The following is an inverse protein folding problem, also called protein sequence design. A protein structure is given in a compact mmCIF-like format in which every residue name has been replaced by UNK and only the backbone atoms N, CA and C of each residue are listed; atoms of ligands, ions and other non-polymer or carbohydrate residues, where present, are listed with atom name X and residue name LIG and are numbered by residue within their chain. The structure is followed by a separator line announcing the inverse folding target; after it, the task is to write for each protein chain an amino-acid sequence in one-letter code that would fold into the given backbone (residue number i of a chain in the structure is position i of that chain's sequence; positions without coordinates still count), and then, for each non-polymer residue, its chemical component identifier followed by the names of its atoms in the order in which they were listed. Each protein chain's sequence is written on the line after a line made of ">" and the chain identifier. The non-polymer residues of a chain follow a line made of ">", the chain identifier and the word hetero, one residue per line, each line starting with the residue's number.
data_IF_974760424656
#
_entry.id   IF_974760424656
#
_cell.length_a   1.000
_cell.length_b   1.000
_cell.length_c   1.000
_cell.angle_alpha   90.00
_cell.angle_beta   90.00
_cell.angle_gamma   90.00
#
_symmetry.space_group_name_H-M   'P 1'
#
loop_
_entity.id
_entity.type
_entity.pdbx_description
1 polymer ?
#
# COMPACT_ATOMS: atom_id res chain seq x y z
N UNK A 1 50.59 -25.07 -42.24
CA UNK A 1 50.03 -25.49 -40.92
C UNK A 1 49.64 -24.66 -39.63
N UNK A 2 51.13 -24.04 -39.48
CA UNK A 2 50.98 -23.03 -38.10
C UNK A 2 49.96 -21.63 -38.24
N UNK A 3 49.89 -21.52 -39.01
CA UNK A 3 48.95 -19.69 -39.54
C UNK A 3 47.61 -19.92 -39.12
N UNK A 4 47.04 -21.45 -39.47
CA UNK A 4 45.61 -21.44 -39.52
C UNK A 4 45.10 -21.81 -37.77
N UNK A 5 45.76 -22.45 -36.93
CA UNK A 5 45.75 -22.37 -35.49
C UNK A 5 45.88 -20.94 -34.95
N UNK A 6 46.80 -19.78 -35.29
CA UNK A 6 46.92 -18.85 -34.96
C UNK A 6 45.51 -17.39 -34.97
N UNK A 7 44.66 -17.92 -36.21
CA UNK A 7 44.12 -17.25 -36.45
C UNK A 7 42.77 -17.77 -35.38
N UNK A 8 42.22 -19.00 -35.21
CA UNK A 8 41.64 -19.92 -34.05
C UNK A 8 41.78 -18.85 -32.84
N UNK A 9 43.21 -19.56 -32.81
CA UNK A 9 43.38 -18.22 -31.23
C UNK A 9 43.11 -17.23 -30.82
N UNK A 10 43.29 -16.49 -32.23
CA UNK A 10 43.05 -14.98 -31.90
C UNK A 10 41.81 -14.59 -31.97
N UNK A 11 40.86 -15.50 -32.91
CA UNK A 11 39.22 -15.29 -33.16
C UNK A 11 38.36 -15.38 -31.54
N UNK A 12 39.15 -16.60 -30.83
CA UNK A 12 38.51 -16.90 -29.53
C UNK A 12 38.73 -16.01 -28.43
N UNK A 13 39.96 -15.50 -28.70
CA UNK A 13 40.53 -14.51 -27.40
C UNK A 13 39.48 -13.43 -27.73
N UNK A 14 39.00 -12.63 -29.02
CA UNK A 14 38.37 -11.66 -29.08
C UNK A 14 37.36 -12.02 -28.99
N UNK A 15 36.30 -12.84 -28.87
CA UNK A 15 35.37 -13.58 -28.45
C UNK A 15 35.46 -13.37 -26.97
N UNK A 16 36.13 -13.55 -26.45
CA UNK A 16 36.21 -13.76 -24.82
C UNK A 16 36.38 -12.51 -24.13
N UNK A 17 37.08 -11.48 -24.84
CA UNK A 17 37.23 -10.16 -24.67
C UNK A 17 35.96 -9.14 -24.41
N UNK A 18 35.25 -9.65 -25.69
CA UNK A 18 34.23 -9.13 -26.43
C UNK A 18 32.92 -9.26 -24.85
N UNK A 19 32.97 -10.84 -24.71
CA UNK A 19 32.04 -11.41 -23.43
C UNK A 19 32.18 -10.69 -22.42
N UNK A 20 33.76 -10.84 -21.74
CA UNK A 20 33.99 -9.97 -20.54
C UNK A 20 33.78 -8.71 -20.10
N UNK A 21 33.73 -8.19 -21.56
CA UNK A 21 33.05 -6.52 -21.57
C UNK A 21 32.10 -6.24 -21.36
N UNK A 22 31.16 -6.91 -21.40
CA UNK A 22 30.24 -6.94 -21.86
C UNK A 22 29.51 -7.36 -20.48
N UNK A 23 29.59 -8.73 -20.14
CA UNK A 23 29.41 -8.79 -18.08
C UNK A 23 30.01 -7.63 -17.47
N UNK A 24 31.03 -7.03 -17.72
CA UNK A 24 31.70 -5.67 -17.04
C UNK A 24 30.76 -4.77 -17.24
N UNK A 25 30.09 -4.45 -18.08
CA UNK A 25 29.48 -3.18 -18.49
C UNK A 25 28.49 -3.51 -17.87
N UNK A 26 27.64 -4.85 -18.08
CA UNK A 26 26.13 -5.07 -16.74
C UNK A 26 26.42 -4.93 -15.54
N UNK A 27 27.58 -5.02 -15.39
CA UNK A 27 27.99 -5.16 -13.30
C UNK A 27 28.18 -3.88 -12.90
N UNK A 28 29.08 -2.64 -13.82
CA UNK A 28 29.52 -1.06 -13.91
C UNK A 28 27.55 -0.82 -13.97
N UNK A 29 26.95 -1.15 -14.68
CA UNK A 29 25.62 -0.38 -15.12
C UNK A 29 24.31 -0.78 -13.70
N UNK A 30 24.37 -1.90 -13.03
CA UNK A 30 24.02 -2.48 -11.72
C UNK A 30 24.93 -1.80 -10.34
N UNK A 31 26.24 -1.28 -10.61
CA UNK A 31 27.30 -0.36 -9.72
C UNK A 31 26.61 1.02 -9.01
N UNK A 32 26.34 1.29 -11.16
CA UNK A 32 26.30 3.12 -11.33
C UNK A 32 24.84 3.58 -10.77
N UNK A 33 23.83 2.49 -9.97
CA UNK A 33 22.73 3.07 -9.62
C UNK A 33 23.43 3.73 -7.79
N UNK A 34 23.10 5.10 -8.02
CA UNK A 34 23.73 5.17 -6.16
C UNK A 34 22.32 4.68 -5.47
N UNK A 35 23.20 4.11 -4.66
CA UNK A 35 23.17 3.11 -2.98
C UNK A 35 21.50 4.07 -2.53
N UNK A 36 20.53 3.12 -3.64
CA UNK A 36 19.04 3.51 -2.76
C UNK A 36 18.84 2.39 -2.19
N UNK A 37 19.53 2.61 -0.85
CA UNK A 37 19.12 1.33 0.52
C UNK A 37 17.50 1.39 -0.07
N UNK A 38 17.32 -0.02 -0.23
CA UNK A 38 15.79 -0.33 -0.32
C UNK A 38 14.97 0.43 0.82
N UNK A 39 14.60 1.64 1.36
CA UNK A 39 14.85 2.51 2.47
C UNK A 39 12.79 2.53 2.81
N UNK A 40 12.32 1.32 2.04
CA UNK A 40 10.71 0.80 2.42
C UNK A 40 11.01 -0.63 3.06
N UNK A 41 12.13 -0.79 2.87
CA UNK A 41 12.43 -2.28 4.36
C UNK A 41 12.63 -1.80 5.63
N UNK A 42 13.65 -0.64 5.07
CA UNK A 42 13.96 0.45 6.36
C UNK A 42 12.84 0.78 7.03
N UNK A 43 11.50 0.97 5.92
CA UNK A 43 10.56 1.92 6.52
C UNK A 43 9.71 1.26 7.71
N UNK A 44 9.19 -0.11 6.90
CA UNK A 44 8.37 -1.54 7.53
C UNK A 44 9.18 -1.90 8.95
N UNK A 45 10.50 -2.25 8.75
CA UNK A 45 10.90 -2.68 10.27
C UNK A 45 11.20 -1.68 10.96
N UNK A 46 11.27 -0.18 11.08
CA UNK A 46 11.38 0.95 12.04
C UNK A 46 10.29 0.95 12.14
N UNK A 47 8.70 0.77 12.43
CA UNK A 47 7.74 0.69 13.08
C UNK A 47 7.52 -0.43 13.83
N UNK A 48 8.60 -1.56 13.60
CA UNK A 48 8.10 -2.51 14.58
C UNK A 48 9.20 -2.85 15.83
N UNK A 49 8.95 -2.36 16.69
CA UNK A 49 9.99 -2.41 18.21
C UNK A 49 9.91 -3.94 18.24
N UNK A 50 10.43 -4.81 18.54
CA UNK A 50 10.86 -5.81 20.15
C UNK A 50 10.52 -5.29 20.97
N UNK A 51 9.78 -6.20 21.51
CA UNK A 51 9.56 -6.15 23.13
C UNK A 51 10.13 -7.62 23.57
N UNK A 52 10.84 -7.50 24.91
CA UNK A 52 11.45 -8.36 25.18
C UNK A 52 10.42 -9.48 25.81
N UNK A 53 9.75 -9.40 25.60
CA UNK A 53 8.59 -10.56 25.78
C UNK A 53 8.26 -11.44 23.96
N UNK A 54 8.81 -11.14 23.31
CA UNK A 54 8.99 -12.17 21.99
C UNK A 54 8.29 -11.55 21.71
N UNK A 55 7.32 -10.58 21.71
CA UNK A 55 6.69 -10.06 20.56
C UNK A 55 6.90 -8.38 20.37
N UNK A 56 7.21 -8.32 18.67
CA UNK A 56 7.22 -7.11 18.19
C UNK A 56 5.99 -6.21 18.16
N UNK A 57 6.03 -4.98 18.30
CA UNK A 57 4.65 -4.44 18.80
C UNK A 57 5.31 -3.03 18.08
N UNK A 58 3.67 -3.06 17.03
CA UNK A 58 3.64 -2.27 16.51
C UNK A 58 3.74 -0.35 16.61
N UNK A 59 4.41 -0.11 16.57
CA UNK A 59 4.67 1.29 16.52
C UNK A 59 4.77 2.27 15.76
N UNK A 60 3.96 2.12 14.67
CA UNK A 60 3.90 3.14 13.52
C UNK A 60 3.00 4.21 14.01
N UNK A 61 2.30 4.31 14.26
CA UNK A 61 1.68 5.73 14.82
C UNK A 61 2.12 6.41 16.23
N UNK A 62 3.36 5.71 16.53
CA UNK A 62 3.83 6.58 18.05
C UNK A 62 4.42 7.82 17.79
N UNK A 63 5.06 8.27 16.59
CA UNK A 63 5.72 9.27 16.16
C UNK A 63 4.11 10.62 15.90
N UNK A 64 3.12 10.28 15.78
CA UNK A 64 1.44 11.00 15.26
C UNK A 64 1.64 12.30 16.56
N UNK A 65 1.94 13.82 16.65
CA UNK A 65 1.42 14.36 17.33
C UNK A 65 -0.12 14.68 17.86
N UNK A 66 0.05 15.16 19.20
CA UNK A 66 -1.72 15.65 19.80
C UNK A 66 -1.78 16.81 18.59
N UNK A 67 -2.81 17.10 17.99
CA UNK A 67 -3.53 18.22 17.58
C UNK A 67 -2.98 18.08 15.95
N UNK A 68 -2.31 16.80 15.26
CA UNK A 68 -1.82 15.95 13.78
C UNK A 68 -3.29 16.64 13.19
N UNK A 69 -2.62 17.53 12.06
CA UNK A 69 -3.47 18.01 11.12
C UNK A 69 -3.49 17.06 9.52
N UNK A 70 -4.44 17.36 9.03
CA UNK A 70 -4.32 17.03 7.95
C UNK A 70 -3.63 18.11 6.65
N UNK A 71 -2.97 19.19 6.96
CA UNK A 71 -1.94 19.56 6.06
C UNK A 71 -0.49 19.15 6.51
N UNK A 72 -0.39 18.32 7.91
CA UNK A 72 1.25 17.79 8.52
C UNK A 72 0.83 16.25 8.04
N UNK A 73 -0.34 15.93 7.47
CA UNK A 73 -0.04 14.81 7.14
C UNK A 73 -0.10 14.39 5.27
N UNK A 74 -0.08 15.47 5.06
CA UNK A 74 0.33 15.89 3.93
C UNK A 74 1.69 16.01 3.28
N UNK A 75 1.87 16.52 4.06
CA UNK A 75 3.67 17.46 4.37
C UNK A 75 4.23 15.78 4.52
N UNK A 76 3.96 15.12 5.57
CA UNK A 76 4.63 13.85 5.28
C UNK A 76 4.14 12.99 4.98
N UNK A 77 3.65 12.76 3.72
CA UNK A 77 3.47 12.31 2.76
C UNK A 77 2.07 10.94 2.57
N UNK A 78 1.38 11.51 3.48
CA UNK A 78 0.13 10.59 3.76
C UNK A 78 -0.68 10.35 2.54
N UNK A 79 -1.35 9.90 2.10
CA UNK A 79 -3.25 10.31 1.72
C UNK A 79 -3.77 10.32 2.62
N UNK A 80 -4.68 11.80 2.47
CA UNK A 80 -5.37 12.57 3.41
C UNK A 80 -6.86 12.15 2.93
N UNK A 81 -7.59 11.52 3.57
CA UNK A 81 -9.21 11.67 3.49
C UNK A 81 -9.67 12.43 4.42
N UNK A 82 -10.40 13.98 3.91
CA UNK A 82 -11.22 14.39 4.97
C UNK A 82 -13.12 14.46 4.80
N UNK A 83 -13.75 13.61 5.41
CA UNK A 83 -14.75 13.80 5.59
C UNK A 83 -15.75 14.59 6.58
N UNK A 84 -16.72 15.23 6.09
CA UNK A 84 -17.49 16.48 6.67
C UNK A 84 -18.05 14.96 7.80
N UNK A 85 -17.99 15.64 9.01
CA UNK A 85 -19.06 15.21 9.59
C UNK A 85 -18.43 15.80 11.42
N UNK A 86 -19.27 14.66 12.01
CA UNK A 86 -18.95 15.32 13.85
C UNK A 86 -18.44 13.56 14.35
N UNK A 87 -17.43 13.45 15.54
CA UNK A 87 -17.86 12.52 16.06
C UNK A 87 -18.26 11.50 16.32
N UNK A 88 -19.65 12.70 17.29
CA UNK A 88 -20.62 12.26 18.17
C UNK A 88 -22.15 11.99 16.85
N UNK A 89 -21.80 11.91 15.75
CA UNK A 89 -22.95 11.91 14.73
C UNK A 89 -22.34 10.94 13.70
N UNK A 90 -22.20 9.38 13.64
CA UNK A 90 -21.88 8.59 11.90
C UNK A 90 -22.89 9.18 11.25
N UNK A 91 -23.92 10.20 11.41
CA UNK A 91 -24.92 10.93 10.93
C UNK A 91 -24.23 11.80 9.58
N UNK A 92 -23.50 11.50 8.47
CA UNK A 92 -23.12 12.52 7.35
C UNK A 92 -24.31 13.37 6.96
N UNK A 93 -25.05 13.83 8.08
CA UNK A 93 -25.68 15.49 7.35
C UNK A 93 -25.66 15.87 6.40
N UNK A 94 -23.96 16.09 5.52
CA UNK A 94 -23.70 16.95 4.97
C UNK A 94 -23.85 16.59 3.57
N UNK A 95 -24.14 16.19 2.43
CA UNK A 95 -23.79 15.36 1.26
C UNK A 95 -22.67 16.49 0.54
N UNK A 96 -21.46 16.93 1.69
CA UNK A 96 -20.46 17.08 0.76
C UNK A 96 -19.50 15.68 0.86
N UNK A 97 -18.72 15.57 -0.63
CA UNK A 97 -18.36 14.70 -0.94
C UNK A 97 -16.50 14.61 0.04
N UNK A 98 -16.40 13.75 0.49
CA UNK A 98 -14.89 13.58 1.25
C UNK A 98 -14.41 14.16 0.42
N UNK A 99 -13.19 15.52 1.02
CA UNK A 99 -12.11 15.93 0.62
C UNK A 99 -10.76 14.64 0.76
N UNK A 100 -10.31 14.63 -0.83
CA UNK A 100 -8.71 13.66 -0.98
C UNK A 100 -7.93 14.37 -1.21
N UNK A 101 -6.35 13.92 -0.58
CA UNK A 101 -5.24 14.72 -0.57
C UNK A 101 -4.31 13.51 -0.90
N UNK A 102 -3.40 13.97 -1.63
CA UNK A 102 -1.76 13.01 -1.37
C UNK A 102 -2.28 11.83 -2.48
N UNK A 103 -3.05 12.04 -3.47
CA UNK A 103 -3.02 10.58 -4.80
C UNK A 103 -1.86 10.40 -5.33
N UNK A 104 -0.66 11.18 -5.49
CA UNK A 104 0.64 10.74 -5.73
C UNK A 104 1.19 9.94 -4.76
N UNK A 105 0.74 9.65 -3.81
CA UNK A 105 1.70 9.06 -2.62
C UNK A 105 0.60 7.83 -3.21
N UNK A 106 -0.61 7.49 -3.05
CA UNK A 106 -1.51 6.35 -3.19
C UNK A 106 -1.02 5.75 -4.51
N UNK A 107 -1.16 6.56 -5.51
CA UNK A 107 -0.05 5.86 -6.91
C UNK A 107 1.05 5.31 -6.55
N UNK A 108 2.35 6.12 -5.89
CA UNK A 108 3.50 5.82 -6.16
C UNK A 108 3.23 4.28 -5.38
N UNK A 109 2.27 3.85 -4.15
CA UNK A 109 2.32 2.73 -3.47
C UNK A 109 1.96 1.68 -4.33
N UNK A 110 1.15 2.22 -5.21
CA UNK A 110 0.26 0.98 -6.10
C UNK A 110 0.77 0.60 -7.26
N UNK A 111 2.17 1.44 -7.84
CA UNK A 111 3.28 1.54 -9.21
C UNK A 111 3.96 0.45 -8.23
N UNK A 112 4.57 1.00 -6.90
CA UNK A 112 6.10 0.18 -6.04
C UNK A 112 5.62 -1.82 -6.20
N UNK A 113 4.23 -1.41 -5.67
CA UNK A 113 3.81 -3.29 -5.01
C UNK A 113 3.19 -3.77 -6.34
N UNK A 114 3.09 -3.38 -7.55
CA UNK A 114 2.67 -4.06 -8.79
C UNK A 114 3.89 -4.17 -9.61
N UNK A 115 5.19 -3.43 -9.23
CA UNK A 115 6.24 -3.49 -9.54
C UNK A 115 7.00 -4.67 -8.78
N UNK A 116 6.55 -5.80 -7.37
CA UNK A 116 7.19 -6.49 -6.90
C UNK A 116 7.87 -5.49 -5.57
N UNK A 117 8.26 -4.27 -5.30
CA UNK A 117 8.77 -3.24 -4.56
C UNK A 117 8.24 -3.31 -3.41
N UNK A 118 8.77 -3.81 -2.33
CA UNK A 118 8.13 -3.41 -1.39
C UNK A 118 7.54 -1.64 -0.94
N UNK A 119 6.79 -1.50 -0.34
CA UNK A 119 6.07 -0.36 -0.55
C UNK A 119 5.44 0.21 0.79
N UNK A 120 5.11 1.37 1.24
CA UNK A 120 4.41 1.72 2.19
C UNK A 120 3.45 3.28 2.09
N UNK A 121 2.14 2.79 2.68
CA UNK A 121 1.54 3.65 2.54
C UNK A 121 0.93 4.23 3.67
N UNK A 122 1.17 5.43 4.54
CA UNK A 122 -0.23 6.09 5.70
C UNK A 122 -1.71 6.74 4.99
N UNK A 123 -2.76 5.75 4.85
CA UNK A 123 -3.90 6.53 4.90
C UNK A 123 -4.01 7.21 6.55
N UNK A 124 -4.43 8.70 6.34
CA UNK A 124 -4.98 9.30 7.81
C UNK A 124 -6.51 10.10 7.06
N UNK A 125 -7.65 9.49 8.17
CA UNK A 125 -8.73 9.86 7.52
C UNK A 125 -9.12 11.19 8.90
N UNK A 126 -9.42 12.16 8.46
CA UNK A 126 -10.34 13.13 9.60
C UNK A 126 -11.41 13.30 8.95
N UNK A 127 -12.20 13.10 10.56
CA UNK A 127 -13.90 13.21 10.62
C UNK A 127 -14.08 14.00 11.25
N UNK A 128 -14.43 15.51 11.01
CA UNK A 128 -14.80 16.65 11.56
C UNK A 128 -13.53 17.31 12.30
N UNK A 129 -13.69 17.86 13.04
CA UNK A 129 -12.89 18.44 13.92
C UNK A 129 -11.95 17.71 15.04
N UNK A 130 -12.58 16.59 15.13
CA UNK A 130 -12.61 15.64 17.18
C UNK A 130 -12.04 14.29 16.61
N UNK A 131 -11.99 13.85 15.37
CA UNK A 131 -11.46 12.57 14.86
C UNK A 131 -10.66 12.26 14.10
N UNK A 132 -9.46 11.61 14.17
CA UNK A 132 -9.01 10.96 13.69
C UNK A 132 -8.63 9.28 13.54
N UNK A 133 -8.10 9.00 11.95
CA UNK A 133 -7.82 7.34 12.10
C UNK A 133 -6.91 7.63 11.03
N UNK A 134 -5.61 6.38 11.66
CA UNK A 134 -4.27 6.31 10.65
C UNK A 134 -4.79 5.20 10.32
N UNK A 135 -4.19 5.00 8.86
CA UNK A 135 -3.93 3.45 8.98
C UNK A 135 -3.18 3.00 8.09
N UNK A 136 -1.70 2.35 8.08
CA UNK A 136 -0.46 2.10 7.50
C UNK A 136 -0.68 0.65 6.54
N UNK A 137 -0.43 1.25 5.78
CA UNK A 137 -0.85 -0.28 4.19
C UNK A 137 0.40 -0.13 3.46
N UNK A 138 1.48 -1.41 3.71
CA UNK A 138 2.42 -2.16 3.54
C UNK A 138 2.13 -3.14 2.45
N UNK A 139 3.24 -3.29 1.61
CA UNK A 139 3.34 -4.16 0.92
C UNK A 139 4.98 -4.57 0.62
N UNK A 140 4.92 -6.06 1.38
CA UNK A 140 6.44 -6.50 1.77
C UNK A 140 6.50 -7.93 1.19
N UNK A 141 7.41 -8.58 0.45
CA UNK A 141 7.78 -10.28 0.40
C UNK A 141 6.69 -10.73 0.10
N UNK A 142 6.39 -10.10 -1.38
CA UNK A 142 5.17 -10.21 -1.69
C UNK A 142 3.42 -10.38 -1.41
N UNK A 143 3.30 -9.50 -0.18
CA UNK A 143 1.95 -9.73 0.65
C UNK A 143 2.01 -8.57 1.46
N UNK A 144 0.24 -7.95 0.98
CA UNK A 144 0.18 -6.88 1.63
C UNK A 144 -0.16 -6.89 3.08
N UNK A 145 -0.13 -5.72 3.80
CA UNK A 145 -0.47 -5.45 5.35
C UNK A 145 -0.85 -4.80 5.94
N UNK A 146 -2.00 -4.90 6.70
CA UNK A 146 -2.42 -3.36 7.05
C UNK A 146 -2.47 -3.16 8.97
N UNK A 147 -1.88 -2.29 9.32
CA UNK A 147 -2.28 -1.82 10.53
C UNK A 147 -3.19 -0.46 10.24
N UNK A 148 -4.27 -1.06 11.42
CA UNK A 148 -5.16 0.88 11.34
C UNK A 148 -5.00 0.77 13.36
N UNK A 149 -5.20 2.08 13.43
CA UNK A 149 -5.31 2.90 14.83
C UNK A 149 -6.73 3.44 14.64
N UNK A 150 -7.32 2.63 15.73
CA UNK A 150 -8.82 3.46 16.31
C UNK A 150 -8.85 3.33 17.56
N UNK A 151 -10.08 3.92 18.35
CA UNK A 151 -10.53 4.16 19.74
C UNK A 151 -10.50 2.86 20.69
N UNK A 152 -10.44 1.68 20.02
CA UNK A 152 -9.93 0.47 20.79
C UNK A 152 -8.74 -0.04 20.31
N UNK A 153 -7.40 0.37 19.49
CA UNK A 153 -5.80 0.40 19.29
C UNK A 153 -5.45 0.37 18.49
N UNK A 154 -4.71 -0.65 17.96
CA UNK A 154 -3.99 -0.92 17.23
C UNK A 154 -4.10 -3.10 16.26
N UNK A 155 -4.70 -2.70 15.17
CA UNK A 155 -5.63 -3.36 14.60
C UNK A 155 -4.15 -3.86 14.01
N UNK A 156 -3.92 -5.59 13.41
CA UNK A 156 -3.35 -5.72 12.18
C UNK A 156 -4.40 -6.87 11.39
N UNK A 157 -4.31 -6.83 9.90
CA UNK A 157 -5.19 -7.36 9.23
C UNK A 157 -3.84 -8.15 8.00
N UNK A 158 -3.74 -9.04 7.52
CA UNK A 158 -3.40 -10.06 6.77
C UNK A 158 -2.29 -10.71 7.09
N UNK A 159 -0.89 -11.72 6.78
CA UNK A 159 -0.72 -10.90 5.07
C UNK A 159 -2.21 -11.50 4.34
N UNK A 160 -2.43 -10.62 3.36
CA UNK A 160 -3.07 -11.08 2.23
C UNK A 160 -2.29 -10.63 1.06
N UNK A 161 -2.62 -11.72 -0.12
CA UNK A 161 -2.31 -12.10 -1.80
C UNK A 161 -2.63 -10.99 -2.74
N UNK A 162 -3.50 -9.97 -2.41
CA UNK A 162 -3.78 -9.14 -3.64
C UNK A 162 -4.65 -7.88 -2.34
N UNK A 163 -3.95 -6.75 -3.15
CA UNK A 163 -4.59 -5.27 -2.93
C UNK A 163 -5.93 -5.54 -4.43
N UNK A 164 -6.83 -5.42 -4.24
CA UNK A 164 -8.01 -5.30 -5.30
C UNK A 164 -8.53 -3.98 -5.16
N UNK A 165 -8.59 -3.59 -6.70
CA UNK A 165 -9.76 -2.48 -6.82
C UNK A 165 -11.12 -3.13 -7.19
N UNK A 166 -12.38 -2.80 -6.59
CA UNK A 166 -13.59 -3.46 -7.00
C UNK A 166 -14.25 -2.20 -7.29
N UNK A 167 -15.03 -2.40 -8.71
CA UNK A 167 -15.80 -0.92 -9.29
C UNK A 167 -16.99 -1.41 -9.03
N UNK A 168 -17.99 -0.67 -8.59
CA UNK A 168 -19.80 -1.27 -9.06
C UNK A 168 -20.42 0.38 -8.62
N UNK A 169 -21.42 -0.15 -8.44
CA UNK A 169 -22.33 1.27 -8.05
C UNK A 169 -22.91 1.72 -6.36
N UNK A 170 -23.37 2.63 -6.19
CA UNK A 170 -23.53 2.73 -4.72
C UNK A 170 -23.92 4.20 -4.38
N UNK A 171 -24.53 4.62 -3.34
CA UNK A 171 -25.36 5.83 -3.00
C UNK A 171 -26.92 5.95 -3.42
N UNK A 172 -27.49 7.01 -2.96
CA UNK A 172 -28.75 7.64 -3.84
C UNK A 172 -28.54 8.92 -4.18
N UNK A 173 -28.55 9.51 -5.14
CA UNK A 173 -28.52 8.54 -6.58
C UNK A 173 -27.48 7.74 -6.68
N UNK A 174 -27.70 6.58 -7.59
CA UNK A 174 -26.84 5.86 -7.79
C UNK A 174 -25.85 6.39 -9.04
N UNK A 175 -24.24 6.07 -7.93
CA UNK A 175 -23.43 6.76 -8.42
C UNK A 175 -22.08 5.05 -9.04
N UNK A 176 -21.58 5.92 -10.06
CA UNK A 176 -20.12 4.87 -10.33
C UNK A 176 -19.09 4.72 -9.12
N UNK A 177 -18.63 4.32 -8.50
CA UNK A 177 -17.49 4.22 -7.24
C UNK A 177 -16.58 2.66 -7.73
N UNK A 178 -15.79 2.79 -6.68
CA UNK A 178 -14.97 1.33 -6.32
C UNK A 178 -14.22 1.31 -5.06
N UNK A 179 -14.36 0.25 -4.19
CA UNK A 179 -13.64 0.09 -3.30
C UNK A 179 -12.13 -0.69 -3.55
N UNK A 180 -11.18 -0.25 -2.71
CA UNK A 180 -10.25 -1.25 -2.46
C UNK A 180 -10.58 -1.84 -1.19
N UNK A 181 -9.93 -3.57 -1.41
CA UNK A 181 -9.56 -4.50 -0.41
C UNK A 181 -8.60 -5.26 -0.58
N UNK A 182 -8.65 -6.01 0.85
CA UNK A 182 -7.36 -6.50 1.50
C UNK A 182 -7.61 -8.30 1.17
N UNK A 183 -7.37 -9.02 0.20
CA UNK A 183 -7.98 -10.30 -0.04
C UNK A 183 -6.96 -11.24 -0.52
N UNK A 184 -7.34 -12.97 -0.05
CA UNK A 184 -6.96 -13.80 -1.12
C UNK A 184 -7.49 -14.19 -1.99
N UNK A 185 -8.31 -13.69 -2.10
CA UNK A 185 -9.52 -14.01 -3.57
C UNK A 185 -9.61 -13.24 -4.89
N UNK A 186 -9.39 -13.63 -5.85
CA UNK A 186 -9.52 -13.33 -7.16
C UNK A 186 -11.62 -13.20 -7.58
N UNK A 187 -11.97 -13.91 -6.67
CA UNK A 187 -13.31 -13.84 -6.97
C UNK A 187 -14.06 -13.21 -6.33
N UNK A 188 -13.77 -12.82 -5.46
CA UNK A 188 -14.30 -11.27 -4.29
C UNK A 188 -15.53 -10.46 -5.35
N UNK A 189 -16.31 -10.11 -5.36
CA UNK A 189 -16.95 -8.56 -6.06
C UNK A 189 -17.16 -7.77 -5.14
N UNK A 190 -17.64 -6.55 -6.24
CA UNK A 190 -18.16 -5.15 -5.14
C UNK A 190 -19.17 -5.39 -4.53
N UNK A 191 -20.26 -6.73 -5.18
CA UNK A 191 -21.27 -6.58 -4.53
C UNK A 191 -21.75 -7.73 -3.22
N UNK A 192 -20.44 -8.51 -2.88
CA UNK A 192 -20.56 -9.40 -1.80
C UNK A 192 -19.69 -8.18 -0.85
N UNK A 193 -18.69 -7.56 -1.44
CA UNK A 193 -18.52 -6.03 0.03
C UNK A 193 -19.21 -5.09 0.52
N UNK A 194 -20.16 -4.88 -0.94
CA UNK A 194 -21.32 -3.81 -0.32
C UNK A 194 -22.53 -4.66 0.67
N UNK A 195 -22.90 -5.84 -0.09
CA UNK A 195 -23.75 -6.28 1.36
C UNK A 195 -23.00 -6.79 2.02
N UNK A 196 -21.64 -7.16 2.58
CA UNK A 196 -21.23 -7.05 3.89
C UNK A 196 -20.99 -6.13 4.78
N UNK A 197 -21.05 -4.83 4.08
CA UNK A 197 -21.25 -3.65 4.57
C UNK A 197 -22.63 -3.51 5.25
N UNK A 198 -23.69 -3.36 4.60
CA UNK A 198 -24.77 -3.07 5.01
C UNK A 198 -25.54 -4.62 5.40
N UNK A 199 -24.98 -5.22 5.68
CA UNK A 199 -25.68 -6.88 6.73
C UNK A 199 -25.62 -6.90 7.88
N UNK A 200 -26.75 -6.40 8.24
CA UNK A 200 -27.22 -6.85 10.10
C UNK A 200 -27.18 -7.87 10.40
N UNK A 201 -26.41 -8.95 9.91
CA UNK A 201 -26.31 -10.26 10.22
C UNK A 201 -25.31 -10.92 9.72
N UNK A 202 -24.33 -11.27 10.82
CA UNK A 202 -22.85 -11.72 10.47
C UNK A 202 -22.86 -12.75 9.70
N UNK A 203 -24.30 -13.99 9.88
CA UNK A 203 -23.89 -15.01 8.95
C UNK A 203 -24.19 -14.89 7.43
N UNK A 204 -24.33 -13.71 7.33
CA UNK A 204 -25.13 -13.02 5.64
C UNK A 204 -23.13 -12.42 4.98
N UNK A 205 -22.29 -12.15 6.05
CA UNK A 205 -21.45 -11.81 5.71
C UNK A 205 -20.67 -12.55 4.64
N UNK A 206 -19.83 -12.28 3.74
CA UNK A 206 -19.78 -12.91 2.83
C UNK A 206 -18.60 -14.17 2.82
N UNK A 207 -18.53 -15.26 1.99
CA UNK A 207 -17.78 -16.47 2.97
C UNK A 207 -15.98 -16.32 2.64
N UNK A 208 -15.99 -14.90 1.95
CA UNK A 208 -15.38 -15.14 1.04
C UNK A 208 -13.90 -13.55 2.34
N UNK A 209 -13.07 -13.95 3.00
CA UNK A 209 -12.75 -13.19 3.86
C UNK A 209 -11.86 -11.86 3.24
N UNK A 210 -12.16 -10.65 3.96
CA UNK A 210 -11.41 -9.19 2.78
C UNK A 210 -11.68 -7.98 3.65
N UNK A 211 -10.61 -7.70 4.13
CA UNK A 211 -10.41 -6.51 4.71
C UNK A 211 -10.84 -5.18 3.47
N UNK A 212 -11.58 -4.24 3.89
CA UNK A 212 -12.09 -2.78 3.01
C UNK A 212 -11.12 -2.12 3.82
N UNK A 213 -10.56 -0.76 2.73
CA UNK A 213 -9.63 0.12 3.93
C UNK A 213 -10.17 1.36 4.19
N UNK A 214 -11.61 0.83 4.40
CA UNK A 214 -12.23 2.05 4.87
C UNK A 214 -13.06 3.62 4.08
N UNK A 215 -12.61 3.71 3.11
CA UNK A 215 -13.58 4.49 2.08
C UNK A 215 -13.93 4.25 0.80
N UNK A 216 -14.29 5.13 0.08
CA UNK A 216 -15.58 4.69 -1.27
C UNK A 216 -14.83 5.78 -1.88
N UNK A 217 -14.20 5.64 -3.17
CA UNK A 217 -14.13 6.71 -4.45
C UNK A 217 -15.14 6.84 -5.28
N UNK A 218 -16.59 7.65 -5.93
CA UNK A 218 -17.00 8.30 -6.42
C UNK A 218 -16.47 8.81 -7.51
N UNK A 219 -16.59 8.21 -9.06
CA UNK A 219 -16.28 8.74 -10.27
C UNK A 219 -16.85 9.44 -10.83
N UNK A 220 -16.52 11.00 -11.08
CA UNK A 220 -17.51 11.65 -11.98
C UNK A 220 -18.22 11.11 -13.66
#
# INVERSE_FOLDING_TARGET
>A
MKKKNLLITLSVLIVLLISFTIVYVCLIKESDNPTGTDNSKVNAINHLKYNHSSNYVYTGFADIPDGYSAEDAINNGCFVIESPGTSSSHILNDNSDPKVSGAEHWQRFLDNSSANKNAFLRVAHFIGSDYCAYTDLYYADGLYYLYSMDEYGIHKTGPCKYLRKLEGTDGIPPKDCYHYVLTDSLILTFEDVRHAMFASDLRTITKIPYKWLGFTVYLD
#
